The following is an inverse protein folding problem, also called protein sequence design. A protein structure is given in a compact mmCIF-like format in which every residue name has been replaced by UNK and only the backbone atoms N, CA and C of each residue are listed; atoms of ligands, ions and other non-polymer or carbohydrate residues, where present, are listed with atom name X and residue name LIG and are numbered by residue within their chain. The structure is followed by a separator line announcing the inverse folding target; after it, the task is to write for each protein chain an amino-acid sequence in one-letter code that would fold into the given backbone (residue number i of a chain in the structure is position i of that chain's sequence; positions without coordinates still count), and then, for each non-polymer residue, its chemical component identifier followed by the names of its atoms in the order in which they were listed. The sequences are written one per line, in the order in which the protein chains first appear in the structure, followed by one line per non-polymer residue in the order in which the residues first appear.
data_IF_156961202441
#
_entry.id   IF_156961202441
#
_cell.length_a   1.000
_cell.length_b   1.000
_cell.length_c   1.000
_cell.angle_alpha   90.00
_cell.angle_beta   90.00
_cell.angle_gamma   90.00
#
_symmetry.space_group_name_H-M   'P 1'
#
loop_
_entity.id
_entity.type
_entity.pdbx_description
1 polymer ?
#
# COMPACT_ATOMS: atom_id res chain seq x y z
N UNK A 1 13.55 27.25 4.49
CA UNK A 1 13.87 26.12 4.37
C UNK A 1 13.72 26.10 2.28
N UNK A 2 14.71 26.63 1.87
CA UNK A 2 14.38 26.28 0.23
C UNK A 2 14.14 24.98 -0.51
N UNK A 3 13.08 24.93 -1.81
CA UNK A 3 12.94 24.13 -1.93
C UNK A 3 13.62 22.54 -2.11
N UNK A 4 15.24 23.28 -2.37
CA UNK A 4 16.51 22.07 -3.21
C UNK A 4 16.43 21.31 -1.64
N UNK A 5 16.56 22.49 -0.54
CA UNK A 5 16.78 21.82 0.53
C UNK A 5 16.17 20.81 1.65
N UNK A 6 14.66 20.54 0.91
CA UNK A 6 13.61 19.70 1.47
C UNK A 6 13.78 18.31 0.68
N UNK A 7 14.19 18.74 -0.90
CA UNK A 7 14.60 17.15 -1.11
C UNK A 7 15.87 16.44 -0.96
N UNK A 8 17.01 17.08 -1.00
CA UNK A 8 18.25 16.21 -0.33
C UNK A 8 17.88 16.20 0.96
N UNK A 9 17.44 16.84 2.18
CA UNK A 9 16.95 16.13 3.52
C UNK A 9 16.15 15.08 3.64
N UNK A 10 15.04 14.87 2.04
CA UNK A 10 14.24 13.89 2.67
C UNK A 10 15.05 12.74 2.02
N UNK A 11 16.19 12.91 1.05
CA UNK A 11 16.23 11.89 -0.09
C UNK A 11 17.27 11.14 1.09
N UNK A 12 18.22 11.91 2.06
CA UNK A 12 19.23 11.56 3.30
C UNK A 12 18.78 10.92 4.02
N UNK A 13 17.42 11.22 4.64
CA UNK A 13 16.51 10.28 5.33
C UNK A 13 16.03 9.26 5.04
N UNK A 14 15.49 9.03 3.90
CA UNK A 14 15.05 7.92 3.19
C UNK A 14 16.24 6.59 3.10
N UNK A 15 17.70 7.11 2.57
CA UNK A 15 18.63 6.42 2.56
C UNK A 15 19.40 5.97 3.88
N UNK A 16 18.95 6.51 5.01
CA UNK A 16 19.14 6.43 6.38
C UNK A 16 18.35 5.46 7.14
N UNK A 17 17.02 5.34 6.71
CA UNK A 17 15.77 4.82 7.16
C UNK A 17 15.54 3.56 7.53
N UNK A 18 16.85 2.42 7.12
CA UNK A 18 17.56 1.10 7.76
C UNK A 18 18.30 1.17 8.02
N UNK A 19 18.88 2.56 9.08
CA UNK A 19 20.40 2.57 9.68
C UNK A 19 20.62 1.34 10.48
N UNK A 20 21.69 0.86 11.01
CA UNK A 20 22.15 -0.41 11.91
C UNK A 20 21.69 -0.18 13.33
N UNK A 21 21.52 1.25 13.93
CA UNK A 21 21.63 2.28 14.85
C UNK A 21 20.38 1.76 15.09
N UNK A 22 19.05 1.59 15.98
CA UNK A 22 17.87 1.84 16.11
C UNK A 22 17.32 3.15 16.52
N UNK A 23 18.39 3.46 17.31
CA UNK A 23 18.30 5.07 17.91
C UNK A 23 18.03 5.90 16.46
N UNK A 24 19.23 5.65 15.75
CA UNK A 24 19.05 6.49 14.61
C UNK A 24 17.67 6.31 13.30
N UNK A 25 17.80 5.14 13.16
CA UNK A 25 16.24 4.65 12.44
C UNK A 25 14.74 5.29 13.00
N UNK A 26 14.79 5.54 14.61
CA UNK A 26 13.85 5.99 15.02
C UNK A 26 13.81 7.73 15.18
N UNK A 27 15.03 8.92 14.99
CA UNK A 27 14.91 10.01 14.74
C UNK A 27 14.97 10.09 13.11
N UNK A 28 15.37 9.23 12.47
CA UNK A 28 15.11 9.35 10.56
C UNK A 28 13.39 9.22 10.96
N UNK A 29 12.73 8.37 11.53
CA UNK A 29 11.12 8.26 11.43
C UNK A 29 10.88 9.82 11.53
N UNK A 30 11.37 10.06 12.84
CA UNK A 30 10.59 11.14 13.48
C UNK A 30 10.53 12.14 11.89
N UNK A 31 11.91 12.60 12.10
CA UNK A 31 12.22 13.11 11.17
C UNK A 31 11.72 13.52 9.84
N UNK A 32 11.59 12.40 8.94
CA UNK A 32 10.50 12.24 8.03
C UNK A 32 9.35 12.46 7.73
N UNK A 33 8.65 11.94 9.29
CA UNK A 33 7.48 12.13 9.20
C UNK A 33 6.96 13.66 9.95
N UNK A 34 7.79 14.58 10.18
CA UNK A 34 7.96 15.39 10.57
C UNK A 34 7.58 16.78 9.67
N UNK A 35 8.73 16.25 8.09
CA UNK A 35 8.48 16.57 7.08
C UNK A 35 6.91 16.75 6.07
N UNK A 36 6.81 15.37 6.60
CA UNK A 36 5.43 14.93 5.59
C UNK A 36 4.49 15.93 6.11
N UNK A 37 4.52 15.92 7.66
CA UNK A 37 3.34 16.89 7.91
C UNK A 37 3.26 17.99 7.72
N UNK A 38 4.15 18.98 7.21
CA UNK A 38 4.70 20.29 6.30
C UNK A 38 4.73 20.23 5.31
N UNK A 39 4.72 19.33 4.47
CA UNK A 39 4.79 19.45 3.14
C UNK A 39 4.27 17.96 2.46
N UNK A 40 2.82 17.48 2.81
CA UNK A 40 2.76 16.10 2.62
C UNK A 40 2.68 15.66 1.42
N UNK A 41 2.18 16.26 0.44
CA UNK A 41 2.46 15.81 -1.72
C UNK A 41 3.44 15.95 -1.54
N UNK A 42 4.24 16.72 -1.31
CA UNK A 42 5.82 16.62 -1.54
C UNK A 42 6.80 15.30 -0.82
N UNK A 43 6.34 15.13 0.34
CA UNK A 43 7.60 14.13 0.82
C UNK A 43 6.72 12.58 0.32
N UNK A 44 5.71 12.75 -0.14
CA UNK A 44 5.04 11.72 -0.48
C UNK A 44 5.49 11.31 -2.17
N UNK A 45 5.82 12.85 -3.02
CA UNK A 45 6.06 12.64 -4.24
C UNK A 45 7.43 11.57 -3.98
N UNK A 46 8.55 12.25 -2.84
CA UNK A 46 9.72 11.24 -3.01
C UNK A 46 9.92 10.14 -2.39
N UNK A 47 9.08 9.70 -1.57
CA UNK A 47 8.71 8.22 -1.24
C UNK A 47 8.29 7.59 -2.36
N UNK A 48 7.29 7.80 -3.20
CA UNK A 48 7.24 7.39 -4.23
C UNK A 48 8.07 7.50 -5.41
N UNK A 49 8.92 8.09 -5.47
CA UNK A 49 9.79 8.06 -6.31
C UNK A 49 11.10 7.74 -6.25
N UNK A 50 11.45 7.32 -4.48
CA UNK A 50 12.50 6.53 -4.39
C UNK A 50 12.20 4.81 -4.45
N UNK A 51 11.03 4.10 -4.29
CA UNK A 51 10.84 3.38 -4.63
C UNK A 51 10.64 2.79 -5.95
N UNK A 52 10.66 3.66 -6.65
CA UNK A 52 10.03 3.79 -8.41
C UNK A 52 11.75 3.47 -9.35
N UNK A 53 12.58 4.49 -8.61
CA UNK A 53 14.27 4.71 -8.77
C UNK A 53 14.56 3.33 -8.06
N UNK A 54 14.73 2.56 -7.24
CA UNK A 54 15.08 1.65 -6.66
C UNK A 54 14.02 0.34 -6.77
N UNK A 55 13.88 -0.37 -8.05
CA UNK A 55 13.12 -1.64 -7.85
C UNK A 55 13.75 -2.95 -7.22
N UNK A 56 14.94 -3.08 -6.54
CA UNK A 56 15.87 -3.49 -6.15
C UNK A 56 16.15 -3.69 -4.66
N UNK A 57 15.31 -2.45 -4.12
CA UNK A 57 15.49 -2.22 -2.73
C UNK A 57 15.20 -3.00 -1.87
N UNK A 58 16.25 -3.68 -0.77
CA UNK A 58 15.90 -4.15 0.05
C UNK A 58 14.28 -4.41 0.94
N UNK A 59 13.00 -5.48 1.23
CA UNK A 59 12.22 -5.80 1.28
C UNK A 59 12.02 -4.64 2.89
N UNK A 60 12.64 -5.05 3.82
CA UNK A 60 12.33 -4.24 4.96
C UNK A 60 13.01 -2.82 4.92
N UNK A 61 13.62 -2.32 3.93
CA UNK A 61 13.74 -0.71 3.45
C UNK A 61 12.20 -0.20 3.26
N UNK A 62 12.07 -1.25 1.45
CA UNK A 62 10.29 -0.62 1.29
C UNK A 62 9.56 -0.37 1.82
N UNK A 63 9.50 -1.47 2.88
CA UNK A 63 8.48 -1.47 3.87
C UNK A 63 8.62 -0.18 4.88
N UNK A 64 9.66 -0.08 5.43
CA UNK A 64 9.53 1.44 6.05
C UNK A 64 9.19 2.87 5.46
N UNK A 65 9.19 2.52 4.18
CA UNK A 65 8.79 3.59 3.38
C UNK A 65 7.02 3.36 3.21
N UNK A 66 6.67 2.61 3.05
CA UNK A 66 5.07 2.07 2.53
C UNK A 66 4.74 2.67 4.17
N UNK A 67 5.24 1.83 4.96
CA UNK A 67 5.07 2.61 6.67
C UNK A 67 4.75 4.09 6.71
N UNK A 68 5.82 4.81 6.44
CA UNK A 68 6.49 6.37 6.18
C UNK A 68 4.76 6.97 5.28
N UNK A 69 4.84 6.26 4.14
CA UNK A 69 3.33 6.89 3.35
C UNK A 69 1.81 6.87 4.09
N UNK A 70 2.06 5.70 4.83
CA UNK A 70 0.72 5.22 5.37
C UNK A 70 0.92 6.45 6.89
N UNK A 71 1.41 6.13 7.01
CA UNK A 71 1.59 7.04 8.48
C UNK A 71 1.26 8.77 7.91
N UNK A 72 1.79 9.06 6.84
CA UNK A 72 1.78 10.66 6.67
C UNK A 72 0.66 11.10 6.21
N UNK A 73 -0.22 10.01 4.68
CA UNK A 73 -1.56 9.53 4.69
C UNK A 73 -2.17 10.05 6.00
N UNK A 74 -2.14 9.05 7.03
CA UNK A 74 -3.44 9.09 7.99
C UNK A 74 -3.76 10.00 8.58
N UNK A 75 -2.38 11.05 8.63
CA UNK A 75 -2.72 12.07 9.33
C UNK A 75 -2.71 13.65 8.88
N UNK A 76 -2.33 13.74 7.64
CA UNK A 76 -2.88 14.65 6.60
C UNK A 76 -3.64 14.60 5.31
N UNK A 77 -4.50 13.19 5.40
CA UNK A 77 -5.41 13.44 4.24
C UNK A 77 -6.11 14.16 3.52
N UNK A 78 -6.68 15.52 4.07
CA UNK A 78 -7.29 16.53 3.47
C UNK A 78 -6.50 17.03 3.25
N UNK A 79 -4.66 17.56 3.29
CA UNK A 79 -4.01 18.21 2.96
C UNK A 79 -3.41 18.13 1.52
N UNK A 80 -3.89 16.58 1.26
CA UNK A 80 -2.80 15.41 0.02
C UNK A 80 -3.73 16.07 -1.31
N UNK A 81 -3.19 16.29 -3.05
CA UNK A 81 -3.73 16.57 -3.77
C UNK A 81 -4.42 15.70 -4.03
N UNK A 82 -6.15 15.34 -5.23
CA UNK A 82 -6.66 14.23 -4.99
C UNK A 82 -5.71 13.34 -6.29
N UNK A 83 -5.03 14.43 -6.95
CA UNK A 83 -3.56 13.63 -7.85
C UNK A 83 -2.63 13.06 -7.39
N UNK A 84 -2.27 13.25 -6.48
CA UNK A 84 -1.18 12.16 -5.51
C UNK A 84 -1.98 11.13 -4.39
N UNK A 85 -3.11 10.99 -4.55
CA UNK A 85 -4.21 10.07 -3.79
C UNK A 85 -4.10 8.88 -4.79
N UNK A 86 -4.40 9.58 -5.66
CA UNK A 86 -4.58 8.39 -7.43
C UNK A 86 -3.34 7.88 -7.64
N UNK A 87 -2.20 8.73 -7.12
CA UNK A 87 -1.11 7.62 -7.87
C UNK A 87 -0.84 6.94 -6.62
N UNK A 88 -0.53 7.21 -5.36
CA UNK A 88 -0.53 6.38 -4.08
C UNK A 88 -1.20 5.03 -3.94
N UNK A 89 -2.78 5.34 -4.80
CA UNK A 89 -3.60 3.98 -4.49
C UNK A 89 -3.15 3.37 -5.53
N UNK A 90 -2.54 3.93 -6.70
CA UNK A 90 -2.22 2.79 -7.56
C UNK A 90 -0.63 1.74 -7.45
N UNK A 91 0.31 2.86 -7.18
CA UNK A 91 1.29 2.53 -6.05
C UNK A 91 1.04 1.24 -4.77
N UNK A 92 0.49 1.65 -4.20
CA UNK A 92 0.43 0.66 -3.02
C UNK A 92 -0.36 -0.62 -3.76
N UNK A 93 -1.40 -0.66 -5.02
CA UNK A 93 -2.04 -1.41 -5.14
C UNK A 93 -1.15 -2.36 -5.98
N UNK A 94 0.05 -2.16 -6.77
CA UNK A 94 1.18 -2.48 -7.75
C UNK A 94 2.26 -3.34 -6.68
N UNK A 95 2.56 -2.42 -5.38
CA UNK A 95 3.51 -3.13 -4.56
C UNK A 95 3.14 -4.28 -3.44
N UNK A 96 1.55 -4.18 -3.50
CA UNK A 96 0.73 -5.24 -2.73
C UNK A 96 0.77 -6.46 -3.68
N UNK A 97 0.64 -6.31 -4.22
CA UNK A 97 0.38 -7.09 -6.09
C UNK A 97 1.61 -7.83 -6.80
N UNK A 98 2.88 -6.72 -6.58
CA UNK A 98 4.41 -6.83 -6.87
C UNK A 98 4.90 -8.60 -7.25
N UNK A 99 4.82 -9.30 -5.96
CA UNK A 99 5.14 -10.72 -5.61
C UNK A 99 4.05 -12.02 -6.25
N UNK A 100 4.04 -12.86 -6.91
CA UNK A 100 3.20 -14.03 -6.51
C UNK A 100 3.61 -14.63 -5.39
N UNK A 101 4.34 -14.57 -4.62
CA UNK A 101 4.92 -14.91 -3.28
C UNK A 101 4.61 -14.12 -2.21
N UNK A 102 3.98 -14.70 -1.39
CA UNK A 102 3.41 -14.04 0.04
C UNK A 102 4.48 -13.75 0.79
N UNK A 103 4.44 -12.45 0.90
CA UNK A 103 5.79 -11.32 2.21
C UNK A 103 5.13 -10.16 2.86
N UNK A 104 4.43 -11.41 3.72
CA UNK A 104 3.21 -10.66 4.49
C UNK A 104 4.16 -8.79 5.13
N UNK A 105 4.99 -8.90 5.54
CA UNK A 105 5.49 -7.02 5.86
C UNK A 105 5.19 -6.25 5.05
N UNK A 106 6.03 -6.39 3.90
CA UNK A 106 5.71 -5.78 2.44
C UNK A 106 4.37 -5.43 2.40
N UNK A 107 3.55 -6.72 2.31
CA UNK A 107 2.08 -6.59 1.46
C UNK A 107 1.11 -5.90 1.86
N UNK A 108 1.38 -5.89 3.44
CA UNK A 108 0.16 -5.71 4.60
C UNK A 108 0.72 -3.82 4.31
N UNK A 109 2.13 -4.09 4.17
CA UNK A 109 2.46 -2.30 4.45
C UNK A 109 1.71 -1.76 3.33
N UNK A 110 1.92 -2.00 2.08
CA UNK A 110 1.08 -1.55 1.01
C UNK A 110 -0.64 -1.58 1.03
N UNK A 111 -1.08 -2.74 1.61
CA UNK A 111 -2.47 -2.69 2.09
C UNK A 111 -2.81 -1.62 2.95
N UNK A 112 -2.07 -1.46 3.92
CA UNK A 112 -2.52 -0.12 4.88
C UNK A 112 -2.73 1.36 4.22
N UNK A 113 -1.51 1.41 3.60
CA UNK A 113 -2.21 2.52 3.27
C UNK A 113 -3.38 2.20 2.12
N UNK A 114 -3.90 1.79 1.33
CA UNK A 114 -5.13 1.45 0.79
C UNK A 114 -6.22 1.79 1.93
N UNK A 115 -6.04 1.19 2.90
CA UNK A 115 -7.07 0.80 4.12
C UNK A 115 -6.91 2.48 4.75
N UNK A 116 -5.79 3.28 4.75
CA UNK A 116 -5.73 4.17 5.43
C UNK A 116 -6.64 5.82 4.53
N UNK A 117 -6.65 5.38 2.76
CA UNK A 117 -6.65 6.02 2.09
C UNK A 117 -8.46 6.20 2.25
N UNK A 118 -9.01 4.36 2.06
CA UNK A 118 -9.90 4.23 2.04
C UNK A 118 -11.41 4.75 2.74
N UNK A 119 -11.24 5.33 3.70
CA UNK A 119 -11.88 6.05 4.57
C UNK A 119 -12.77 7.30 3.32
N UNK A 120 -12.34 7.92 2.81
CA UNK A 120 -12.59 8.80 1.67
C UNK A 120 -12.50 8.56 0.60
N UNK A 121 -11.49 8.18 0.19
CA UNK A 121 -11.75 7.49 -1.24
C UNK A 121 -11.67 6.36 -1.80
N UNK A 122 -12.71 5.75 -1.18
CA UNK A 122 -13.27 4.42 -1.19
C UNK A 122 -13.50 4.36 -2.82
N UNK A 123 -13.91 5.37 -3.90
CA UNK A 123 -14.65 4.52 -5.54
C UNK A 123 -13.07 4.65 -6.22
N UNK A 124 -12.32 5.65 -5.42
CA UNK A 124 -11.12 5.32 -6.14
C UNK A 124 -9.98 4.15 -5.80
N UNK A 125 -9.88 3.75 -4.71
CA UNK A 125 -9.39 2.57 -4.46
C UNK A 125 -10.39 1.26 -4.76
N UNK A 126 -11.68 1.22 -4.77
CA UNK A 126 -12.60 0.19 -5.85
C UNK A 126 -12.54 0.12 -6.97
N UNK A 127 -12.29 1.31 -7.82
CA UNK A 127 -11.85 1.30 -9.20
C UNK A 127 -10.41 0.46 -9.68
N UNK A 128 -9.45 0.47 -8.65
CA UNK A 128 -8.28 0.06 -8.32
C UNK A 128 -8.10 -1.14 -8.58
N UNK A 129 -8.69 -1.57 -7.52
CA UNK A 129 -8.95 -2.60 -6.32
C UNK A 129 -9.55 -4.22 -7.59
N UNK A 130 -10.40 -3.40 -8.12
CA UNK A 130 -11.57 -4.42 -8.88
C UNK A 130 -10.65 -4.98 -9.82
N UNK A 131 -9.87 -4.06 -10.56
CA UNK A 131 -8.78 -4.43 -11.58
C UNK A 131 -8.11 -5.80 -11.20
N UNK A 132 -7.86 -6.14 -10.49
CA UNK A 132 -6.76 -6.83 -9.78
C UNK A 132 -7.68 -8.07 -9.15
N UNK A 133 -9.08 -8.22 -9.48
CA UNK A 133 -9.90 -8.74 -8.81
C UNK A 133 -10.66 -9.43 -9.22
N UNK A 134 -10.02 -10.48 -10.79
CA UNK A 134 -10.93 -10.53 -12.10
C UNK A 134 -12.26 -12.31 -11.78
N UNK A 135 -13.19 -12.43 -12.27
CA UNK A 135 -13.97 -13.51 -11.88
C UNK A 135 -12.86 -14.55 -13.08
N UNK A 136 -12.76 -15.63 -12.42
CA UNK A 136 -12.28 -16.77 -12.87
C UNK A 136 -10.14 -17.22 -12.98
N UNK A 137 -9.81 -15.86 -12.17
CA UNK A 137 -8.45 -15.92 -11.78
C UNK A 137 -8.15 -15.84 -10.42
N UNK A 138 -7.36 -17.04 -9.59
CA UNK A 138 -7.22 -16.22 -8.14
C UNK A 138 -6.83 -15.33 -8.11
N UNK A 139 -6.58 -14.66 -6.88
CA UNK A 139 -6.48 -13.26 -6.62
C UNK A 139 -5.42 -13.55 -5.47
N UNK A 140 -4.63 -12.30 -5.97
CA UNK A 140 -3.22 -12.71 -4.99
C UNK A 140 -4.11 -12.23 -3.47
N UNK A 141 -3.91 -13.21 -2.83
CA UNK A 141 -3.94 -12.87 -1.17
C UNK A 141 -4.25 -11.78 -0.55
N UNK A 142 -3.52 -10.94 -0.81
CA UNK A 142 -3.78 -9.57 -0.12
C UNK A 142 -4.88 -8.67 -0.79
N UNK A 143 -4.81 -8.78 -2.14
CA UNK A 143 -6.49 -8.20 -2.55
C UNK A 143 -7.67 -8.41 -1.92
N UNK A 144 -7.84 -9.97 -1.27
CA UNK A 144 -9.07 -10.27 -0.63
C UNK A 144 -8.78 -9.66 0.38
N UNK A 145 -7.29 -9.64 1.42
CA UNK A 145 -7.48 -9.36 2.93
C UNK A 145 -7.92 -7.51 3.05
N UNK A 146 -7.23 -6.85 1.75
CA UNK A 146 -7.51 -5.26 1.62
C UNK A 146 -8.95 -5.28 1.65
N UNK A 147 -9.78 -6.09 0.81
CA UNK A 147 -10.74 -5.49 0.66
C UNK A 147 -11.78 -6.03 1.68
N UNK A 148 -11.37 -7.14 2.73
CA UNK A 148 -11.75 -6.96 3.99
C UNK A 148 -11.68 -6.37 5.41
N UNK A 149 -10.21 -5.64 5.21
CA UNK A 149 -9.76 -4.51 5.90
C UNK A 149 -10.69 -3.06 5.50
N UNK A 150 -10.86 -3.10 4.59
CA UNK A 150 -11.64 -1.45 3.81
C UNK A 150 -12.89 -1.95 4.53
N UNK A 151 -13.54 -3.36 4.16
CA UNK A 151 -14.93 -3.65 5.18
C UNK A 151 -14.97 -3.46 6.22
N UNK A 152 -14.55 -3.56 7.56
CA UNK A 152 -13.92 -3.41 8.50
C UNK A 152 -13.71 -1.91 8.81
N UNK A 153 -12.76 -1.35 8.08
CA UNK A 153 -12.79 0.46 8.37
C UNK A 153 -13.58 1.04 7.48
N UNK A 154 -14.58 1.11 6.81
CA UNK A 154 -15.52 1.67 5.91
C UNK A 154 -16.60 1.31 5.70
N UNK A 155 -17.24 0.54 6.64
CA UNK A 155 -18.31 -0.53 6.65
C UNK A 155 -19.29 0.45 5.36
N UNK A 156 -19.87 1.42 5.59
CA UNK A 156 -20.55 1.89 4.48
C UNK A 156 -20.24 2.24 3.15
N UNK A 157 -18.78 2.91 3.38
CA UNK A 157 -18.58 3.07 2.16
C UNK A 157 -18.06 1.67 0.93
N UNK A 158 -18.37 0.66 1.70
CA UNK A 158 -18.25 -0.65 0.79
C UNK A 158 -19.50 -1.27 0.33
N UNK A 159 -20.33 -0.85 1.30
CA UNK A 159 -22.09 -1.37 0.63
C UNK A 159 -22.45 -1.28 -0.53
N UNK A 160 -22.01 -0.05 -1.62
CA UNK A 160 -22.02 -0.19 -2.86
C UNK A 160 -21.36 -1.74 -3.82
N UNK A 161 -20.63 -2.09 -3.52
CA UNK A 161 -19.23 -2.81 -4.26
C UNK A 161 -19.89 -4.27 -3.57
N UNK A 162 -20.22 -4.55 -2.50
CA UNK A 162 -20.92 -6.04 -1.79
C UNK A 162 -21.10 -6.89 -2.97
N UNK A 163 -22.28 -6.31 -3.68
CA UNK A 163 -22.43 -7.27 -4.93
C UNK A 163 -21.44 -7.88 -5.93
N UNK A 164 -20.75 -6.92 -6.31
CA UNK A 164 -19.83 -7.09 -7.27
C UNK A 164 -18.93 -8.12 -6.95
N UNK A 165 -18.02 -7.78 -5.59
CA UNK A 165 -17.29 -8.51 -4.70
C UNK A 165 -17.49 -10.35 -4.37
N UNK A 166 -18.85 -9.99 -3.73
CA UNK A 166 -19.08 -11.52 -3.74
C UNK A 166 -19.34 -12.22 -4.94
N UNK A 167 -20.27 -11.70 -5.59
CA UNK A 167 -20.37 -12.14 -7.53
C UNK A 167 -18.94 -12.76 -8.44
N UNK A 168 -18.15 -11.72 -7.68
CA UNK A 168 -16.73 -12.40 -8.21
C UNK A 168 -15.95 -13.32 -7.00
N UNK A 169 -16.10 -13.56 -5.73
CA UNK A 169 -15.83 -14.71 -4.82
C UNK A 169 -16.67 -16.15 -4.99
N UNK A 170 -17.97 -16.16 -5.68
CA UNK A 170 -18.44 -17.21 -5.56
C UNK A 170 -17.56 -18.29 -6.82
N UNK A 171 -17.14 -18.45 -8.21
CA UNK A 171 -16.92 -18.89 -8.48
C UNK A 171 -15.09 -19.42 -8.02
N UNK A 172 -14.44 -18.28 -7.57
CA UNK A 172 -13.28 -18.76 -6.79
C UNK A 172 -12.91 -19.65 -5.79
N UNK A 173 -13.88 -19.77 -4.83
CA UNK A 173 -14.03 -20.44 -3.94
C UNK A 173 -14.17 -22.06 -4.09
N UNK A 174 -14.94 -22.06 -5.45
CA UNK A 174 -14.64 -23.59 -6.40
C UNK A 174 -12.88 -23.74 -6.53
N UNK A 175 -12.74 -22.89 -7.34
CA UNK A 175 -11.14 -22.77 -7.96
C UNK A 175 -9.81 -23.34 -6.76
N UNK A 176 -10.05 -22.62 -5.30
CA UNK A 176 -9.51 -22.56 -4.37
C UNK A 176 -9.25 -23.96 -4.05
N UNK A 177 -10.86 -24.41 -3.81
CA UNK A 177 -10.69 -25.59 -3.73
C UNK A 177 -10.08 -26.63 -4.52
N UNK A 178 -9.92 -26.78 -5.93
CA UNK A 178 -9.24 -27.30 -6.79
C UNK A 178 -7.89 -27.08 -6.37
N UNK A 179 -7.41 -26.18 -6.29
CA UNK A 179 -5.75 -26.17 -6.19
C UNK A 179 -4.94 -26.86 -4.82
N UNK A 180 -6.14 -26.73 -4.05
CA UNK A 180 -5.34 -27.18 -2.62
C UNK A 180 -5.18 -29.21 -3.22
N UNK A 181 -6.37 -29.38 -4.24
CA UNK A 181 -6.46 -30.94 -4.34
C UNK A 181 -5.56 -31.19 -5.43
N UNK A 182 -4.54 -30.30 -6.30
CA UNK A 182 -4.02 -30.79 -7.42
C UNK A 182 -2.24 -30.90 -6.80
N UNK A 183 -2.23 -29.81 -5.37
CA UNK A 183 -1.14 -30.03 -4.48
C UNK A 183 -1.23 -31.76 -4.15
N UNK A 184 -2.39 -31.95 -4.19
CA UNK A 184 -1.95 -33.41 -2.78
C UNK A 184 -1.54 -34.81 -3.91
N UNK A 185 -1.98 -34.48 -5.11
CA UNK A 185 -1.81 -35.42 -6.29
C UNK A 185 -0.61 -35.42 -7.32
N UNK A 186 0.47 -35.03 -6.40
CA UNK A 186 1.92 -34.91 -7.15
C UNK A 186 2.74 -35.73 -6.33
N UNK A 187 2.77 -36.21 -5.13
CA UNK A 187 3.41 -36.77 -4.50
C UNK A 187 3.55 -38.45 -4.69
#
# INVERSE_FOLDING_TARGET
MDETDVEQVTLALLDAATDKDPEVQEQVRKSVLTLGKQQPDRVLAMCQDYLLKHPKLAVSHRVVILQTIELIVGCRIEEISSARIKSLISLASDEMTRSKEVVPDWQQAASNILVAVGNKYINDIMEEILTKFQPGLLPHFFVVQTLANLSDSNVYGMVPFLNAILGTMLPMLSMAKQDNMNVHNGE
#
